data_IF_011988646062
#
_entry.id   IF_011988646062
#
_cell.length_a   1.000
_cell.length_b   1.000
_cell.length_c   1.000
_cell.angle_alpha   90.00
_cell.angle_beta   90.00
_cell.angle_gamma   90.00
#
_symmetry.space_group_name_H-M   'P 1'
#
loop_
_entity.id
_entity.type
_entity.pdbx_description
1 polymer ?
#
# COMPACT_ATOMS: atom_id res chain seq x y z
N UNK A 1 -0.82 -16.76 3.30
CA UNK A 1 -0.13 -15.76 1.62
C UNK A 1 -0.93 -14.63 1.79
N UNK A 2 -2.56 -14.44 2.06
CA UNK A 2 -3.18 -13.16 1.23
C UNK A 2 -3.06 -11.85 2.16
N UNK A 3 -2.12 -11.71 3.49
CA UNK A 3 -1.87 -10.47 3.52
C UNK A 3 -0.90 -9.24 2.74
N UNK A 4 -0.20 -10.02 1.50
CA UNK A 4 0.58 -9.07 0.56
C UNK A 4 -0.62 -8.99 -0.06
N UNK A 5 -1.53 -9.34 -0.47
CA UNK A 5 -2.12 -8.75 -1.45
C UNK A 5 -3.17 -7.80 -1.39
N UNK A 6 -3.24 -8.06 0.01
CA UNK A 6 -3.96 -6.65 0.70
C UNK A 6 -3.75 -5.35 0.80
N UNK A 7 -2.27 -5.72 1.80
CA UNK A 7 -0.96 -4.39 1.78
C UNK A 7 -0.96 -3.60 0.19
N UNK A 8 -0.50 -4.24 -0.68
CA UNK A 8 -0.17 -3.44 -1.74
C UNK A 8 -1.74 -2.68 -2.03
N UNK A 9 -2.84 -3.51 -3.02
CA UNK A 9 -3.67 -2.65 -2.85
C UNK A 9 -4.05 -1.59 -2.33
N UNK A 10 -3.92 -1.71 -0.80
CA UNK A 10 -4.26 -0.02 -0.07
C UNK A 10 -3.44 0.64 0.00
N UNK A 11 -1.94 0.29 -0.39
CA UNK A 11 -0.92 1.14 -0.25
C UNK A 11 -0.90 2.54 -1.66
N UNK A 12 -1.74 1.79 -2.68
CA UNK A 12 -1.59 2.06 -3.98
C UNK A 12 -2.91 2.96 -3.94
N UNK A 13 -4.21 2.87 -3.40
CA UNK A 13 -5.28 3.30 -3.06
C UNK A 13 -4.71 4.61 -2.16
N UNK A 14 -3.95 4.66 -0.94
CA UNK A 14 -3.87 5.24 -0.25
C UNK A 14 -2.83 6.43 -0.67
N UNK A 15 -2.13 5.95 -1.30
CA UNK A 15 -1.19 7.01 -2.40
C UNK A 15 -1.52 7.63 -3.06
N UNK A 16 -2.88 7.51 -3.80
CA UNK A 16 -3.22 8.54 -4.55
C UNK A 16 -4.77 9.40 -3.65
N UNK A 17 -4.81 8.77 -2.86
CA UNK A 17 -6.24 9.44 -1.62
C UNK A 17 -5.49 10.74 -0.44
N UNK A 18 -4.27 10.08 -0.09
CA UNK A 18 -3.44 10.99 0.58
C UNK A 18 -2.39 11.09 0.29
N UNK A 19 -1.85 11.37 -0.53
CA UNK A 19 -1.14 12.31 -1.63
C UNK A 19 -2.09 13.63 -1.82
N UNK A 20 -2.88 13.65 -1.86
CA UNK A 20 -4.14 14.62 -2.43
C UNK A 20 -4.62 15.86 -1.39
N UNK A 21 -4.93 14.78 -0.24
CA UNK A 21 -5.82 14.96 1.21
C UNK A 21 -4.86 15.37 2.33
N UNK A 22 -3.59 14.33 2.69
CA UNK A 22 -2.41 14.53 3.58
C UNK A 22 -1.48 15.83 3.53
N UNK A 23 -1.37 16.54 1.89
CA UNK A 23 -0.72 17.61 1.50
C UNK A 23 -1.52 18.75 2.05
N UNK A 24 -2.58 18.80 1.81
CA UNK A 24 -3.29 19.73 2.28
C UNK A 24 -3.69 20.29 3.70
N UNK A 25 -3.79 19.42 4.19
CA UNK A 25 -4.12 19.72 6.26
C UNK A 25 -3.32 19.18 6.79
N UNK A 26 -2.10 18.09 6.79
CA UNK A 26 -1.09 17.90 7.83
C UNK A 26 0.46 18.41 7.79
N UNK A 27 0.73 19.19 6.88
CA UNK A 27 2.22 19.65 6.68
C UNK A 27 1.95 21.06 7.45
N UNK A 28 0.95 21.49 7.75
CA UNK A 28 1.35 23.14 8.34
C UNK A 28 0.96 23.14 10.29
N UNK A 29 0.39 22.15 10.48
CA UNK A 29 0.28 22.46 11.60
C UNK A 29 1.45 21.79 12.68
N UNK A 30 1.89 20.93 12.44
CA UNK A 30 2.81 20.13 13.09
C UNK A 30 4.45 20.29 12.81
N UNK A 31 4.24 20.96 11.76
CA UNK A 31 6.24 21.41 11.36
C UNK A 31 6.95 21.21 12.57
N UNK A 32 8.37 20.96 12.77
CA UNK A 32 8.95 21.22 13.77
C UNK A 32 8.33 20.78 15.06
N UNK A 33 7.37 19.88 15.09
CA UNK A 33 7.12 19.39 16.75
C UNK A 33 7.64 17.74 16.76
N UNK A 34 7.96 16.77 17.17
CA UNK A 34 8.31 15.22 17.26
C UNK A 34 7.38 14.43 17.12
N UNK A 35 6.20 15.41 16.84
CA UNK A 35 4.80 14.37 16.03
C UNK A 35 4.76 15.03 14.91
N UNK A 36 5.74 15.01 13.88
CA UNK A 36 5.61 15.37 12.63
C UNK A 36 5.93 14.58 11.69
N UNK A 37 4.84 13.63 11.03
CA UNK A 37 4.94 12.55 10.37
C UNK A 37 5.23 13.07 9.23
N UNK A 38 6.25 12.63 8.35
CA UNK A 38 6.46 12.53 6.95
C UNK A 38 4.62 12.71 5.81
N UNK A 39 4.43 13.64 4.75
CA UNK A 39 3.48 13.57 4.31
C UNK A 39 3.78 12.79 2.79
N UNK A 40 4.46 12.01 1.99
CA UNK A 40 4.20 11.44 1.11
C UNK A 40 4.87 10.16 1.77
N UNK A 41 4.44 8.92 0.57
CA UNK A 41 4.59 7.53 0.83
C UNK A 41 6.23 7.24 1.25
N UNK A 42 6.74 6.22 2.14
CA UNK A 42 7.75 6.24 2.21
C UNK A 42 8.55 5.53 1.01
N UNK A 43 9.70 6.57 0.80
CA UNK A 43 10.71 5.90 -0.85
C UNK A 43 10.54 4.62 -0.73
N UNK A 44 11.03 3.53 0.37
CA UNK A 44 11.05 2.25 0.28
C UNK A 44 9.79 1.79 -0.33
N UNK A 45 8.81 2.17 0.15
CA UNK A 45 7.60 1.66 -0.29
C UNK A 45 7.34 2.16 -1.58
N UNK A 46 7.75 3.01 -1.91
CA UNK A 46 7.62 3.48 -3.45
C UNK A 46 8.07 2.30 -4.59
N UNK A 47 9.79 2.33 -4.06
CA UNK A 47 10.88 1.29 -5.00
C UNK A 47 10.53 0.10 -4.57
N UNK A 48 9.71 -0.64 -3.24
CA UNK A 48 8.99 -1.97 -3.47
C UNK A 48 7.82 -1.93 -4.78
N UNK A 49 7.38 -1.36 -4.41
CA UNK A 49 6.25 -0.38 -6.10
C UNK A 49 6.52 -0.85 -7.05
N UNK A 50 7.91 -0.19 -7.56
CA UNK A 50 8.72 0.10 -8.71
C UNK A 50 9.31 -1.28 -9.39
N UNK A 51 9.55 -2.40 -8.31
CA UNK A 51 9.81 -3.69 -8.91
C UNK A 51 8.86 -4.61 -9.30
N UNK A 52 7.31 -4.34 -8.71
CA UNK A 52 6.35 -5.56 -8.98
C UNK A 52 5.75 -5.06 -10.69
N UNK A 53 5.29 -6.41 -10.81
CA UNK A 53 4.83 -6.07 -12.23
C UNK A 53 3.12 -7.15 -12.31
N UNK A 54 2.21 -6.05 -12.78
CA UNK A 54 0.78 -6.64 -13.41
C UNK A 54 0.69 -8.22 -13.53
N UNK A 55 1.90 -8.35 -14.56
CA UNK A 55 1.88 -9.68 -15.48
C UNK A 55 1.71 -10.92 -14.74
N UNK A 56 3.29 -10.44 -13.81
CA UNK A 56 3.62 -11.79 -12.67
C UNK A 56 2.35 -11.95 -11.58
N UNK A 57 1.77 -10.43 -11.18
CA UNK A 57 0.49 -11.31 -10.17
C UNK A 57 -0.68 -11.52 -11.16
N UNK A 58 -0.94 -11.46 -12.17
CA UNK A 58 -1.60 -12.29 -13.07
C UNK A 58 -1.63 -13.91 -13.21
N UNK A 59 -0.16 -14.19 -13.83
CA UNK A 59 0.26 -15.23 -13.56
C UNK A 59 0.18 -16.14 -12.62
N UNK A 60 -0.05 -15.38 -11.30
CA UNK A 60 0.22 -16.13 -9.85
C UNK A 60 -1.29 -16.53 -9.53
N UNK A 61 -2.26 -15.52 -9.99
CA UNK A 61 -3.66 -15.63 -9.40
C UNK A 61 -3.74 -16.80 -10.51
N UNK A 62 -4.01 -17.33 -11.50
CA UNK A 62 -4.03 -18.29 -12.71
C UNK A 62 -3.59 -19.16 -12.38
N UNK A 63 -2.00 -19.53 -11.43
CA UNK A 63 -2.01 -20.72 -11.39
C UNK A 63 -2.65 -21.33 -10.12
N UNK A 64 -2.81 -19.84 -8.89
CA UNK A 64 -3.84 -20.41 -8.03
C UNK A 64 -4.57 -20.79 -8.41
N UNK A 65 -5.99 -20.11 -9.50
CA UNK A 65 -6.70 -20.93 -10.66
C UNK A 65 -6.79 -22.39 -9.90
N UNK A 66 -5.59 -22.77 -11.35
CA UNK A 66 -5.51 -24.13 -11.64
C UNK A 66 -4.70 -24.96 -10.76
N UNK A 67 -3.91 -25.05 -9.26
CA UNK A 67 -4.44 -25.38 -8.34
C UNK A 67 -5.80 -26.14 -7.35
N UNK A 68 -6.80 -24.78 -7.53
CA UNK A 68 -7.93 -24.80 -6.63
C UNK A 68 -8.44 -25.77 -7.57
N UNK A 69 -8.51 -25.59 -8.91
CA UNK A 69 -9.77 -26.68 -10.11
C UNK A 69 -8.85 -28.03 -9.62
N UNK A 70 -7.97 -28.00 -9.47
CA UNK A 70 -7.22 -29.84 -9.44
C UNK A 70 -7.58 -29.99 -7.53
N UNK A 71 -7.61 -29.43 -6.75
CA UNK A 71 -7.92 -29.28 -5.47
C UNK A 71 -10.02 -29.68 -5.56
N UNK A 72 -10.27 -28.82 -6.16
CA UNK A 72 -11.54 -29.22 -5.85
C UNK A 72 -12.16 -30.69 -6.83
N UNK A 73 -11.40 -30.99 -7.85
CA UNK A 73 -11.45 -32.67 -8.28
C UNK A 73 -11.48 -33.39 -7.33
N UNK A 74 -10.45 -33.29 -6.69
CA UNK A 74 -9.65 -34.50 -6.26
C UNK A 74 -10.72 -33.98 -5.02
N UNK A 75 -11.16 -33.24 -4.35
CA UNK A 75 -12.71 -33.67 -3.22
C UNK A 75 -13.94 -34.24 -3.59
N UNK A 76 -14.23 -33.68 -5.21
CA UNK A 76 -15.24 -34.32 -5.31
C UNK A 76 -14.68 -35.85 -5.68
N UNK A 77 -14.09 -36.59 -5.97
CA UNK A 77 -13.51 -37.71 -6.24
C UNK A 77 -13.34 -38.70 -5.05
N UNK A 78 -12.63 -37.63 -3.79
CA UNK A 78 -13.10 -38.48 -2.39
C UNK A 78 -14.29 -38.68 -2.32
N UNK A 79 -15.28 -37.43 -2.56
CA UNK A 79 -16.66 -37.82 -2.15
C UNK A 79 -17.65 -38.91 -2.59
N UNK A 80 -16.74 -38.63 -3.86
CA UNK A 80 -17.90 -39.79 -4.63
C UNK A 80 -17.28 -41.29 -4.64
N UNK A 81 -16.41 -41.76 -3.97
CA UNK A 81 -15.16 -42.94 -3.51
C UNK A 81 -15.99 -43.22 -2.01
N UNK A 82 -16.62 -42.63 -1.46
CA UNK A 82 -16.49 -42.55 0.39
C UNK A 82 -18.19 -43.02 0.69
N UNK A 83 -18.06 -44.00 1.38
CA UNK A 83 -19.48 -43.86 1.27
C UNK A 83 -20.22 -43.27 2.61
N UNK A 84 -21.55 -43.44 2.48
CA UNK A 84 -22.24 -41.94 3.40
C UNK A 84 -21.58 -41.88 4.88
N UNK A 85 -21.65 -43.21 5.50
CA UNK A 85 -20.90 -43.38 6.59
C UNK A 85 -19.72 -42.80 6.93
N UNK A 86 -18.67 -42.37 6.03
CA UNK A 86 -17.60 -42.02 6.16
C UNK A 86 -17.58 -40.65 5.45
N UNK A 87 -18.72 -39.92 4.80
CA UNK A 87 -18.67 -38.74 4.45
C UNK A 87 -18.08 -37.89 5.09
N UNK A 88 -18.19 -37.60 6.07
CA UNK A 88 -18.30 -36.78 6.81
C UNK A 88 -17.00 -36.88 8.32
N UNK A 89 -16.56 -36.02 8.55
CA UNK A 89 -16.84 -34.41 8.49
C UNK A 89 -16.08 -33.55 6.97
N UNK A 90 -15.35 -34.33 6.13
CA UNK A 90 -14.59 -34.44 5.42
C UNK A 90 -15.44 -33.17 4.38
N UNK A 91 -16.66 -34.16 3.37
CA UNK A 91 -17.38 -33.03 2.98
C UNK A 91 -17.54 -32.00 3.23
N UNK A 92 -18.35 -31.43 4.50
CA UNK A 92 -18.77 -30.29 4.59
C UNK A 92 -17.30 -29.02 4.61
N UNK A 93 -16.39 -29.61 5.55
CA UNK A 93 -15.20 -28.96 5.61
C UNK A 93 -14.57 -28.40 4.13
N UNK A 94 -14.32 -29.52 3.19
CA UNK A 94 -13.83 -29.19 1.80
C UNK A 94 -14.56 -28.31 0.85
N UNK A 95 -16.00 -28.54 0.92
CA UNK A 95 -16.82 -28.05 0.26
C UNK A 95 -16.88 -26.25 0.82
N UNK A 96 -16.99 -26.39 2.26
CA UNK A 96 -16.96 -25.05 3.07
C UNK A 96 -15.58 -24.46 2.22
N UNK A 97 -14.61 -24.94 2.61
CA UNK A 97 -13.05 -24.40 2.11
C UNK A 97 -13.01 -24.30 0.68
N UNK A 98 -13.53 -25.11 -0.18
CA UNK A 98 -13.18 -25.18 -1.89
C UNK A 98 -14.35 -23.21 -1.67
N UNK A 99 -15.92 -23.64 -1.58
CA UNK A 99 -16.63 -22.35 -1.43
C UNK A 99 -15.96 -21.41 -1.74
N UNK A 100 -14.71 -20.68 0.05
CA UNK A 100 -14.45 -20.09 0.36
C UNK A 100 -13.22 -19.11 -0.61
N UNK A 101 -12.30 -20.23 -1.25
CA UNK A 101 -11.57 -20.04 -1.50
C UNK A 101 -11.59 -19.34 -3.35
N UNK A 102 -12.64 -20.17 -3.67
CA UNK A 102 -13.06 -19.84 -5.14
C UNK A 102 -13.24 -18.26 -4.68
N UNK A 103 -14.23 -17.49 -4.19
CA UNK A 103 -14.74 -16.66 -3.99
C UNK A 103 -13.98 -15.32 -3.70
N UNK A 104 -12.66 -15.83 -3.13
CA UNK A 104 -11.59 -14.94 -2.55
C UNK A 104 -10.74 -14.63 -3.79
N UNK A 105 -10.65 -15.90 -4.42
CA UNK A 105 -9.65 -15.83 -5.41
C UNK A 105 -10.33 -14.79 -6.69
N UNK A 106 -11.57 -15.09 -6.92
CA UNK A 106 -12.30 -14.52 -7.91
C UNK A 106 -11.81 -12.80 -7.37
N UNK A 107 -12.75 -12.33 -5.86
CA UNK A 107 -12.23 -11.03 -5.47
C UNK A 107 -11.12 -10.46 -5.81
N UNK A 108 -10.06 -11.18 -5.39
CA UNK A 108 -8.95 -10.97 -6.11
C UNK A 108 -7.95 -10.20 -7.29
N UNK A 109 -8.65 -11.25 -8.03
CA UNK A 109 -8.69 -11.38 -9.65
C UNK A 109 -9.53 -9.73 -10.11
N UNK A 110 -10.60 -9.58 -9.49
CA UNK A 110 -11.39 -8.21 -9.58
C UNK A 110 -10.66 -7.38 -9.10
N UNK A 111 -10.09 -7.14 -8.07
CA UNK A 111 -9.37 -6.02 -7.26
C UNK A 111 -7.96 -5.87 -8.07
N UNK A 112 -7.26 -6.79 -8.62
CA UNK A 112 -6.00 -6.47 -9.24
C UNK A 112 -6.21 -5.87 -10.65
N UNK A 113 -7.73 -6.49 -11.61
CA UNK A 113 -8.31 -5.97 -12.53
C UNK A 113 -8.65 -4.23 -12.67
N UNK A 114 -9.11 -4.26 -11.10
CA UNK A 114 -9.58 -2.56 -10.72
C UNK A 114 -8.42 -1.47 -10.61
N UNK A 115 -7.28 -2.32 -10.01
CA UNK A 115 -6.06 -1.71 -9.38
C UNK A 115 -5.20 -1.01 -10.78
N UNK A 116 -5.16 -2.40 -11.96
CA UNK A 116 -4.32 -2.27 -12.76
C UNK A 116 -5.16 -0.79 -13.27
N UNK A 117 -6.59 -0.44 -13.85
CA UNK A 117 -7.04 0.55 -14.25
C UNK A 117 -7.07 1.54 -13.64
N UNK A 118 -7.18 1.77 -12.19
CA UNK A 118 -7.08 3.16 -11.58
C UNK A 118 -4.98 3.34 -11.50
N UNK A 119 -4.41 2.51 -12.13
CA UNK A 119 -2.91 3.04 -12.13
C UNK A 119 -3.25 3.50 -13.38
N UNK A 120 -4.11 2.85 -14.32
CA UNK A 120 -3.55 3.34 -15.48
C UNK A 120 -4.09 5.10 -15.95
N UNK A 121 -4.96 4.98 -15.33
CA UNK A 121 -5.78 6.46 -15.19
C UNK A 121 -5.07 7.44 -14.39
N UNK A 122 -4.43 7.14 -13.18
CA UNK A 122 -3.19 7.37 -12.45
C UNK A 122 -2.09 8.19 -13.70
N UNK A 123 -1.48 7.41 -14.18
CA UNK A 123 -0.26 7.78 -15.19
C UNK A 123 -0.69 8.51 -16.36
N UNK A 124 -1.83 8.47 -16.86
CA UNK A 124 -2.87 9.26 -17.63
C UNK A 124 -2.86 10.48 -17.04
N UNK A 125 -3.31 11.09 -15.86
CA UNK A 125 -3.24 12.16 -15.07
C UNK A 125 -2.37 12.85 -15.00
N UNK A 126 -1.15 12.12 -15.07
CA UNK A 126 0.42 13.02 -14.23
C UNK A 126 0.96 13.02 -15.57
N UNK A 127 0.09 12.54 -16.91
CA UNK A 127 0.85 12.78 -18.22
C UNK A 127 2.37 11.19 -18.35
N UNK A 128 2.09 10.87 -17.54
CA UNK A 128 3.44 9.81 -17.79
C UNK A 128 3.18 9.15 -19.23
N UNK A 129 4.49 8.93 -19.69
CA UNK A 129 4.14 8.43 -21.16
C UNK A 129 4.86 6.78 -21.19
N UNK A 130 4.81 6.37 -21.94
CA UNK A 130 5.33 4.50 -21.53
C UNK A 130 6.55 4.72 -21.94
N UNK A 131 7.61 4.11 -22.02
CA UNK A 131 9.35 3.99 -22.35
C UNK A 131 9.03 3.23 -23.25
N UNK A 132 10.40 3.21 -24.22
CA UNK A 132 10.13 2.40 -25.60
C UNK A 132 10.23 0.88 -25.54
N UNK A 133 9.09 0.34 -26.20
CA UNK A 133 9.12 -1.06 -25.86
C UNK A 133 8.15 -1.47 -24.81
N UNK A 134 7.89 -0.68 -24.15
CA UNK A 134 6.69 -1.00 -23.40
C UNK A 134 5.32 -1.09 -24.35
N UNK A 135 3.96 -1.46 -23.97
CA UNK A 135 3.14 -1.50 -24.10
C UNK A 135 1.85 -0.57 -23.77
N UNK A 136 2.02 -0.37 -22.44
CA UNK A 136 1.44 0.45 -21.24
C UNK A 136 2.18 0.69 -20.22
N UNK A 137 2.13 1.91 -19.80
CA UNK A 137 3.25 2.39 -18.78
C UNK A 137 3.35 1.37 -17.60
N UNK A 138 4.80 1.06 -17.39
CA UNK A 138 4.61 0.17 -16.09
C UNK A 138 4.71 0.88 -14.89
N UNK A 139 4.60 -0.12 -14.00
CA UNK A 139 4.69 0.31 -12.31
C UNK A 139 6.16 0.96 -12.00
N UNK A 140 7.10 0.26 -12.64
CA UNK A 140 8.48 0.78 -12.66
C UNK A 140 8.80 2.00 -13.34
N UNK A 141 8.20 2.20 -14.56
CA UNK A 141 8.42 3.46 -14.96
C UNK A 141 7.78 4.98 -14.18
N UNK A 142 6.44 4.81 -13.91
CA UNK A 142 5.77 5.80 -12.35
C UNK A 142 6.44 5.93 -11.27
N UNK A 143 6.53 4.63 -10.53
CA UNK A 143 7.29 4.25 -9.06
C UNK A 143 8.36 4.79 -9.12
N UNK A 144 9.50 4.57 -10.26
CA UNK A 144 10.79 5.19 -9.82
C UNK A 144 11.24 6.68 -9.82
N UNK A 145 10.32 7.29 -10.74
CA UNK A 145 10.29 8.83 -10.67
C UNK A 145 9.72 9.08 -9.06
N UNK A 146 9.13 8.48 -8.83
CA UNK A 146 8.27 8.91 -6.79
C UNK A 146 9.12 8.46 -6.07
N UNK A 147 10.20 7.43 -6.34
CA UNK A 147 10.80 6.85 -5.19
C UNK A 147 11.84 8.19 -5.30
N UNK A 148 12.52 8.37 -6.32
CA UNK A 148 13.11 9.29 -6.56
C UNK A 148 13.18 10.68 -5.62
N UNK A 149 11.76 11.40 -6.59
CA UNK A 149 11.12 12.55 -5.51
C UNK A 149 10.97 12.53 -4.28
N UNK A 150 10.54 11.28 -3.62
CA UNK A 150 10.29 11.34 -2.33
C UNK A 150 11.64 11.09 -1.39
N UNK A 151 12.35 10.08 -2.22
CA UNK A 151 13.78 10.35 -1.56
C UNK A 151 14.69 12.13 -1.29
N UNK A 152 14.56 12.56 -2.15
CA UNK A 152 14.80 14.16 -1.94
C UNK A 152 14.31 14.66 -1.69
N UNK A 153 12.83 15.02 -1.34
CA UNK A 153 11.96 15.62 -0.74
C UNK A 153 12.08 15.21 1.08
N UNK A 154 12.05 14.51 1.24
CA UNK A 154 11.93 13.47 2.83
C UNK A 154 13.74 14.08 3.43
N UNK A 155 14.46 14.20 2.63
CA UNK A 155 15.71 14.46 2.80
C UNK A 155 15.52 15.96 3.19
N UNK A 156 15.08 16.60 2.34
CA UNK A 156 14.78 18.66 2.52
C UNK A 156 13.63 18.50 3.76
N UNK A 157 12.69 17.70 4.06
CA UNK A 157 11.95 18.04 5.23
C UNK A 157 12.44 17.39 6.23
N UNK A 158 13.48 16.71 6.04
CA UNK A 158 13.76 16.34 7.95
C UNK A 158 15.01 17.66 7.74
N UNK A 159 15.64 18.15 7.03
CA UNK A 159 16.56 19.29 7.24
C UNK A 159 15.54 20.62 7.85
N UNK A 160 14.62 21.18 6.80
CA UNK A 160 13.48 21.84 7.45
C UNK A 160 12.81 21.84 8.53
N UNK A 161 12.37 20.82 9.20
CA UNK A 161 12.00 20.27 10.19
C UNK A 161 13.34 20.55 11.14
N UNK A 162 14.38 20.21 11.20
CA UNK A 162 15.39 20.69 12.31
C UNK A 162 15.70 21.88 12.48
N UNK A 163 15.77 22.71 11.45
CA UNK A 163 16.02 24.10 11.48
C UNK A 163 14.31 24.99 12.20
N UNK A 164 13.48 24.45 11.72
CA UNK A 164 12.00 24.78 12.50
C UNK A 164 12.22 24.34 14.02
N UNK A 165 12.56 23.25 14.69
CA UNK A 165 12.92 22.97 15.92
C UNK A 165 13.90 23.50 16.46
N UNK A 166 15.22 23.97 15.88
CA UNK A 166 15.68 25.28 16.18
C UNK A 166 15.40 26.63 16.48
N UNK A 167 14.81 26.81 15.73
CA UNK A 167 14.17 28.28 15.95
C UNK A 167 13.49 28.38 16.89
N UNK A 168 12.29 27.36 17.03
CA UNK A 168 11.19 27.13 18.19
C UNK A 168 12.11 27.42 19.77
N UNK A 169 13.16 26.32 19.58
CA UNK A 169 14.15 26.44 20.72
C UNK A 169 14.39 27.65 20.90
N UNK A 170 15.53 28.28 20.17
CA UNK A 170 15.72 29.86 20.58
C UNK A 170 15.08 30.28 20.36
N UNK A 171 13.79 30.71 20.22
CA UNK A 171 12.43 31.50 20.49
C UNK A 171 11.89 31.37 22.10
N UNK A 172 11.86 30.21 22.39
CA UNK A 172 11.53 30.04 23.55
C UNK A 172 12.54 29.88 25.00
N UNK A 173 13.95 30.02 24.20
CA UNK A 173 14.94 30.36 25.54
C UNK A 173 14.89 32.18 25.03
N UNK A 174 14.63 32.53 24.54
CA UNK A 174 14.98 33.97 24.04
C UNK A 174 13.91 34.32 24.92
N UNK A 175 12.37 33.81 24.93
CA UNK A 175 11.15 34.50 25.80
C UNK A 175 11.83 33.62 27.21
N UNK A 176 12.23 33.06 27.54
CA UNK A 176 12.46 32.45 28.73
C UNK A 176 13.51 33.51 29.61
N UNK A 177 14.81 34.00 28.87
CA UNK A 177 14.95 35.48 29.37
C UNK A 177 14.72 36.31 29.22
N UNK A 178 13.48 36.61 28.32
CA UNK A 178 13.18 38.17 28.36
C UNK A 178 11.66 37.91 29.15
N UNK A 179 11.08 37.06 30.18
CA UNK A 179 10.22 37.06 30.83
C UNK A 179 10.04 35.68 31.57
N UNK A 180 10.93 35.70 32.64
CA UNK A 180 11.21 34.93 33.75
C UNK A 180 9.69 34.02 34.33
N UNK A 181 8.74 35.18 34.05
CA UNK A 181 7.34 34.85 35.32
C UNK A 181 7.21 34.07 34.83
N UNK A 182 6.81 33.06 33.46
CA UNK A 182 6.27 32.19 33.10
C UNK A 182 5.77 30.68 33.38
N UNK A 183 6.86 30.45 34.92
CA UNK A 183 6.95 28.69 35.37
C UNK A 183 6.08 28.80 36.21
N UNK A 184 5.37 29.72 37.12
CA UNK A 184 4.25 29.60 38.03
C UNK A 184 2.58 28.67 37.56
N UNK A 185 2.39 28.26 36.75
CA UNK A 185 1.23 27.40 36.18
C UNK A 185 1.10 26.09 35.49
N UNK A 186 2.55 25.28 35.52
CA UNK A 186 2.06 23.79 35.14
C UNK A 186 2.79 22.81 35.64
N UNK A 187 2.53 22.68 37.07
CA UNK A 187 2.37 20.84 37.15
C UNK A 187 1.02 20.74 37.00
#
# INVERSE_FOLDING_TARGET
MCVCACVCVCVCVCVCVCVCVCLCVCVFQDAGRETCVFPLPEPHDLFQSSQMKFEDLTKDLLRLRKDLRACTAEVEKVCSVSTEEHLQPFKDRMEAFVSEAKAELESQEKQLGDTHKMFLELCVFFSVKAKSGEKEVSLNTFFSVWHEFSTDFKDYWKKENKIILQERYVNKHILFYICPSMHSGLF
#
